data_IF_380471538228
#
_entry.id   IF_380471538228
#
_cell.length_a   1.000
_cell.length_b   1.000
_cell.length_c   1.000
_cell.angle_alpha   90.00
_cell.angle_beta   90.00
_cell.angle_gamma   90.00
#
_symmetry.space_group_name_H-M   'P 1'
#
loop_
_entity.id
_entity.type
_entity.pdbx_description
1 polymer ?
#
# COMPACT_ATOMS: atom_id res chain seq x y z
N UNK A 1 -13.69 -3.92 0.78
CA UNK A 1 -14.12 -2.72 1.59
C UNK A 1 -14.62 -1.59 1.26
N UNK A 2 -12.70 -1.38 1.17
CA UNK A 2 -12.47 -0.38 0.65
C UNK A 2 -13.14 0.49 -0.27
N UNK A 3 -13.09 -0.74 -1.78
CA UNK A 3 -13.94 -0.14 -2.99
C UNK A 3 -15.48 0.54 -2.62
N UNK A 4 -16.11 -0.47 -1.43
CA UNK A 4 -17.43 0.15 -1.80
C UNK A 4 -18.02 1.11 -1.13
N UNK A 5 -17.14 1.47 -0.16
CA UNK A 5 -17.31 2.66 0.87
C UNK A 5 -17.14 4.37 0.19
N UNK A 6 -15.86 3.91 -0.06
CA UNK A 6 -14.49 5.09 -0.55
C UNK A 6 -15.07 5.84 -1.87
N UNK A 7 -15.31 4.65 -2.79
CA UNK A 7 -15.92 5.26 -4.31
C UNK A 7 -17.02 6.13 -4.06
N UNK A 8 -18.02 6.00 -3.46
CA UNK A 8 -19.05 6.90 -3.05
C UNK A 8 -19.24 7.93 -2.93
N UNK A 9 -18.09 8.07 -1.71
CA UNK A 9 -17.10 9.62 -1.87
C UNK A 9 -16.38 10.18 -2.60
N UNK A 10 -16.48 9.59 -4.09
CA UNK A 10 -15.80 9.72 -5.14
C UNK A 10 -13.76 9.78 -5.43
N UNK A 11 -13.68 8.44 -4.37
CA UNK A 11 -12.38 7.98 -4.36
C UNK A 11 -12.15 6.81 -4.81
N UNK A 12 -10.84 6.77 -6.55
CA UNK A 12 -10.83 5.86 -6.69
C UNK A 12 -10.49 4.56 -6.00
N UNK A 13 -10.02 3.70 -6.26
CA UNK A 13 -9.43 2.49 -5.32
C UNK A 13 -9.02 1.39 -6.63
N UNK A 14 -7.80 0.63 -6.68
CA UNK A 14 -7.46 -0.16 -7.11
C UNK A 14 -6.08 -0.96 -6.55
N UNK A 15 -6.99 -2.43 -6.70
CA UNK A 15 -6.46 -3.37 -6.19
C UNK A 15 -5.20 -3.94 -6.86
N UNK A 16 -3.96 -4.18 -6.42
CA UNK A 16 -2.29 -4.72 -6.38
C UNK A 16 -2.00 -5.94 -5.62
N UNK A 17 -1.12 -6.38 -6.03
CA UNK A 17 -0.25 -7.42 -5.36
C UNK A 17 0.75 -6.59 -4.50
N UNK A 18 0.76 -5.99 -3.77
CA UNK A 18 1.74 -5.32 -3.06
C UNK A 18 2.95 -5.82 -3.05
N UNK A 19 3.45 -6.61 -2.68
CA UNK A 19 4.24 -7.70 -2.81
C UNK A 19 5.02 -7.78 -4.47
N UNK A 20 4.56 -7.32 -5.28
CA UNK A 20 4.79 -7.09 -6.72
C UNK A 20 5.17 -5.57 -7.07
N UNK A 21 6.51 -5.26 -7.13
CA UNK A 21 6.97 -3.67 -7.07
C UNK A 21 5.98 -2.98 -8.62
N UNK A 22 6.05 -4.03 -9.76
CA UNK A 22 5.51 -3.74 -11.21
C UNK A 22 4.25 -3.73 -10.88
N UNK A 23 3.57 -4.01 -10.11
CA UNK A 23 2.14 -3.97 -10.05
C UNK A 23 1.63 -2.74 -9.49
N UNK A 24 2.44 -2.65 -8.73
CA UNK A 24 2.25 -1.23 -7.95
C UNK A 24 2.86 -0.39 -8.53
N UNK A 25 4.05 0.09 -9.40
CA UNK A 25 4.39 1.28 -10.09
C UNK A 25 3.06 1.17 -11.41
N UNK A 26 3.45 0.00 -11.82
CA UNK A 26 2.04 0.08 -12.96
C UNK A 26 0.10 0.84 -12.57
N UNK A 27 0.13 0.87 -11.33
CA UNK A 27 -1.53 1.20 -10.85
C UNK A 27 -1.01 2.72 -9.54
N UNK A 28 0.35 2.89 -9.90
CA UNK A 28 0.19 4.54 -9.39
C UNK A 28 0.38 5.32 -10.60
N UNK A 29 -0.84 6.04 -9.82
CA UNK A 29 -1.10 8.02 -10.72
C UNK A 29 -1.20 8.85 -10.25
N UNK A 30 -0.75 9.55 -11.18
CA UNK A 30 -0.41 11.65 -10.31
C UNK A 30 -1.44 11.76 -9.28
N UNK A 31 -2.56 11.24 -9.00
CA UNK A 31 -3.79 11.62 -8.31
C UNK A 31 -3.79 9.92 -6.93
N UNK A 32 -2.71 9.55 -7.18
CA UNK A 32 -2.71 8.42 -5.89
C UNK A 32 -2.25 9.04 -4.61
N UNK A 33 -2.96 9.32 -3.76
CA UNK A 33 -2.89 9.98 -2.47
C UNK A 33 -2.16 9.13 -1.22
N UNK A 34 -2.50 7.74 -1.55
CA UNK A 34 -2.44 6.46 -0.34
C UNK A 34 -2.00 5.20 -1.11
N UNK A 35 -1.13 4.75 -0.52
CA UNK A 35 -0.59 3.34 -0.38
C UNK A 35 -1.03 2.67 0.65
N UNK A 36 -1.41 1.54 0.47
CA UNK A 36 -2.41 0.80 1.78
C UNK A 36 -2.38 -0.11 1.79
N UNK A 37 -1.33 -1.07 2.79
CA UNK A 37 -0.89 -2.49 2.70
C UNK A 37 -0.59 -3.44 4.00
N UNK A 38 -1.10 -4.35 4.13
CA UNK A 38 -0.52 -5.06 5.56
C UNK A 38 0.74 -6.17 5.29
N UNK A 39 1.47 -5.87 6.19
CA UNK A 39 2.49 -6.81 6.16
C UNK A 39 3.17 -6.95 7.74
N UNK A 40 3.22 -9.04 7.66
CA UNK A 40 2.58 -10.00 7.17
C UNK A 40 1.31 -9.77 6.38
N UNK A 41 0.86 -10.06 5.47
CA UNK A 41 -0.42 -10.26 4.86
C UNK A 41 -0.98 -11.62 4.84
N UNK A 42 -2.43 -11.22 6.34
CA UNK A 42 -3.18 -12.67 6.22
C UNK A 42 -4.20 -13.12 4.94
N UNK A 43 -3.92 -14.41 4.64
CA UNK A 43 -3.44 -15.47 5.42
C UNK A 43 -2.57 -15.73 4.96
N UNK A 44 -1.49 -15.39 4.21
CA UNK A 44 -0.54 -16.04 3.02
C UNK A 44 0.56 -16.19 4.15
N UNK A 45 0.30 -15.10 5.00
CA UNK A 45 1.80 -13.99 5.51
C UNK A 45 2.78 -13.67 4.63
N UNK A 46 2.39 -12.92 3.24
CA UNK A 46 3.07 -12.35 2.12
C UNK A 46 3.95 -11.39 3.44
N UNK A 47 5.11 -10.81 2.65
CA UNK A 47 5.86 -9.61 3.40
C UNK A 47 6.16 -8.85 2.00
N UNK A 48 6.05 -7.82 2.45
CA UNK A 48 6.37 -6.58 1.48
C UNK A 48 7.89 -5.70 1.69
N UNK A 49 8.35 -5.47 0.79
CA UNK A 49 9.98 -4.91 0.96
C UNK A 49 9.38 -3.18 1.38
N UNK A 50 9.23 -2.87 2.57
CA UNK A 50 8.40 -1.70 2.59
C UNK A 50 9.31 -0.50 2.17
N UNK A 51 10.93 -0.55 2.33
CA UNK A 51 11.89 0.25 1.72
C UNK A 51 12.15 0.84 0.17
N UNK A 52 11.72 -0.26 -0.80
CA UNK A 52 11.53 -0.10 -1.87
C UNK A 52 10.19 -0.02 -2.14
N UNK A 53 8.92 -0.04 -1.40
CA UNK A 53 7.84 0.55 -1.67
C UNK A 53 7.69 1.30 -1.78
N UNK A 54 8.40 2.49 0.02
CA UNK A 54 8.20 3.61 -0.16
C UNK A 54 8.48 4.88 -0.68
N UNK A 55 9.72 4.02 -1.67
CA UNK A 55 10.69 5.23 -2.48
C UNK A 55 10.65 4.82 -3.96
N UNK A 56 9.40 3.85 -4.30
CA UNK A 56 8.10 3.90 -5.31
C UNK A 56 7.48 4.77 -4.90
N UNK A 57 6.48 4.87 -4.17
CA UNK A 57 5.67 5.75 -3.32
C UNK A 57 5.69 7.22 -3.37
N UNK A 58 7.01 7.64 -3.09
CA UNK A 58 6.92 8.73 -2.69
C UNK A 58 7.68 9.49 -4.19
N UNK A 59 8.14 8.57 -4.94
CA UNK A 59 8.04 8.85 -6.45
C UNK A 59 6.77 10.18 -6.88
N UNK A 60 5.71 10.24 -5.81
CA UNK A 60 4.61 11.20 -5.75
C UNK A 60 4.71 11.54 -4.23
N UNK A 61 5.32 12.76 -4.45
CA UNK A 61 5.63 13.42 -3.27
C UNK A 61 4.22 14.01 -2.13
N UNK A 62 2.92 13.77 -2.94
CA UNK A 62 1.61 13.09 -2.23
C UNK A 62 1.36 12.41 -1.73
N UNK A 63 1.82 11.44 -1.95
CA UNK A 63 1.53 9.82 -1.72
C UNK A 63 1.91 9.73 -0.22
N UNK A 64 0.75 8.85 0.67
CA UNK A 64 1.30 8.47 1.92
C UNK A 64 1.55 6.85 1.82
N UNK A 65 2.26 6.37 2.89
CA UNK A 65 2.38 4.87 2.81
C UNK A 65 1.56 4.35 3.81
N UNK A 66 0.58 3.68 4.41
CA UNK A 66 -0.54 3.15 5.37
C UNK A 66 0.32 1.36 5.69
N UNK A 67 0.79 1.20 6.26
CA UNK A 67 1.41 -0.38 6.80
C UNK A 67 -0.03 -0.69 7.84
N UNK A 68 -0.90 -1.72 7.87
CA UNK A 68 -1.59 -2.66 8.71
C UNK A 68 -0.16 -3.65 9.09
N UNK A 69 0.04 -3.10 10.89
CA UNK A 69 0.96 -3.94 11.31
C UNK A 69 0.36 -4.98 12.26
N UNK A 70 -0.91 -5.31 12.48
CA UNK A 70 -1.47 -6.14 13.35
C UNK A 70 -0.65 -7.34 13.39
N UNK A 71 0.11 -8.02 12.72
CA UNK A 71 0.25 -9.22 12.81
C UNK A 71 1.99 -9.49 13.21
N UNK A 72 2.48 -7.67 13.23
CA UNK A 72 4.61 -7.29 12.97
C UNK A 72 4.61 -6.34 14.14
N UNK A 73 3.90 -6.02 15.41
CA UNK A 73 3.96 -5.74 16.30
C UNK A 73 5.42 -5.42 16.89
N UNK A 74 6.01 -6.40 16.76
CA UNK A 74 7.65 -5.79 17.17
C UNK A 74 8.46 -5.85 16.19
N UNK A 75 8.28 -6.15 14.71
CA UNK A 75 9.09 -6.33 13.96
C UNK A 75 9.21 -4.82 12.77
N UNK A 76 8.12 -4.27 12.47
CA UNK A 76 8.08 -3.19 11.59
C UNK A 76 8.83 -1.72 11.96
N UNK A 77 8.88 -1.30 11.30
CA UNK A 77 10.24 0.02 12.21
C UNK A 77 9.72 1.00 11.50
N UNK A 78 9.41 1.93 11.73
CA UNK A 78 8.94 3.25 11.37
C UNK A 78 10.30 3.66 9.90
N UNK A 79 9.81 4.03 8.91
CA UNK A 79 10.96 4.45 7.44
C UNK A 79 10.49 5.81 7.16
#
# INVERSE_FOLDING_TARGET
>A
MMNHGLTKLGVEVTFVDTSNLDEVKKAMKKNTRVVYLETPANPNLKIVDLEALAKLAHTNPNTLVIVDNTFALHICKSL
#
